data_IF_533214318222
#
_entry.id   IF_533214318222
#
_cell.length_a   1.000
_cell.length_b   1.000
_cell.length_c   1.000
_cell.angle_alpha   90.00
_cell.angle_beta   90.00
_cell.angle_gamma   90.00
#
_symmetry.space_group_name_H-M   'P 1'
#
loop_
_entity.id
_entity.type
_entity.pdbx_description
1 polymer ?
#
# COMPACT_ATOMS: atom_id res chain seq x y z
N UNK A 1 -14.04 -16.66 -2.07
CA UNK A 1 -13.32 -15.94 -0.84
C UNK A 1 -13.44 -14.57 -1.33
N UNK A 2 -13.87 -14.02 -0.42
CA UNK A 2 -13.72 -11.90 -1.33
C UNK A 2 -12.29 -11.79 -0.79
N UNK A 3 -10.94 -11.20 -0.93
CA UNK A 3 -10.07 -10.67 -0.16
C UNK A 3 -10.19 -9.48 -0.07
N UNK A 4 -10.48 -9.64 1.48
CA UNK A 4 -10.56 -8.36 2.33
C UNK A 4 -9.47 -7.50 1.75
N UNK A 5 -9.22 -6.52 1.00
CA UNK A 5 -8.16 -5.37 1.13
C UNK A 5 -8.26 -5.28 2.82
N UNK A 6 -7.09 -5.76 3.12
CA UNK A 6 -6.42 -5.01 4.43
C UNK A 6 -7.30 -4.11 5.34
N UNK A 7 -8.20 -4.99 5.85
CA UNK A 7 -8.91 -4.28 7.12
C UNK A 7 -7.81 -4.41 8.20
N UNK A 8 -6.57 -3.59 8.25
CA UNK A 8 -5.56 -3.80 9.41
C UNK A 8 -4.86 -2.31 9.28
N UNK A 9 -6.32 -1.35 9.68
CA UNK A 9 -5.33 0.10 10.02
C UNK A 9 -5.47 0.15 11.72
N UNK A 10 -4.01 -0.41 12.09
CA UNK A 10 -3.89 0.00 13.26
C UNK A 10 -3.53 0.99 13.45
N UNK A 11 -4.18 2.28 13.26
CA UNK A 11 -3.29 3.25 13.19
C UNK A 11 -3.67 4.66 12.26
N UNK A 12 -4.94 4.12 12.03
CA UNK A 12 -5.89 5.24 11.13
C UNK A 12 -5.90 6.99 11.37
N UNK A 13 -5.18 7.33 12.50
CA UNK A 13 -5.61 8.79 12.61
C UNK A 13 -4.83 10.27 12.68
N UNK A 14 -3.59 10.03 11.42
CA UNK A 14 -2.69 11.03 11.54
C UNK A 14 -1.70 10.92 10.15
N UNK A 15 -2.96 10.54 8.95
CA UNK A 15 -2.07 10.58 7.39
C UNK A 15 -2.73 11.67 7.13
N UNK A 16 -2.07 12.73 6.47
CA UNK A 16 -2.17 14.20 6.16
C UNK A 16 -2.21 13.50 4.53
N UNK A 17 -3.42 13.74 3.43
CA UNK A 17 -3.63 13.66 1.91
C UNK A 17 -2.35 14.88 1.50
N UNK A 18 -1.27 15.01 0.43
CA UNK A 18 -0.40 15.90 -0.06
C UNK A 18 -0.48 15.55 -1.45
N UNK A 19 -0.80 14.35 -2.28
CA UNK A 19 -1.26 14.33 -3.63
C UNK A 19 -2.50 13.27 -3.96
N UNK A 20 -2.68 13.12 -4.81
CA UNK A 20 -3.85 12.66 -5.45
C UNK A 20 -3.55 12.14 -7.02
N UNK A 21 -4.12 11.25 -7.26
CA UNK A 21 -4.45 10.51 -9.03
C UNK A 21 -5.98 10.24 -9.34
N UNK A 22 -6.97 11.29 -9.40
CA UNK A 22 -8.27 10.31 -9.86
C UNK A 22 -8.05 9.10 -10.42
N UNK A 23 -9.41 8.55 -10.17
CA UNK A 23 -9.44 7.46 -11.50
C UNK A 23 -9.93 7.70 -12.58
N UNK A 24 -9.25 7.37 -13.50
CA UNK A 24 -9.02 7.21 -14.80
C UNK A 24 -9.44 5.91 -15.49
N UNK A 25 -9.93 5.78 -16.89
CA UNK A 25 -10.92 4.85 -17.32
C UNK A 25 -9.42 3.81 -17.97
N UNK A 26 -8.51 4.81 -18.81
CA UNK A 26 -7.56 4.18 -19.66
C UNK A 26 -6.14 3.15 -18.43
N UNK A 27 -6.10 4.08 -16.79
CA UNK A 27 -5.71 3.74 -16.01
C UNK A 27 -5.66 2.52 -15.12
N UNK A 28 -6.97 2.95 -14.64
CA UNK A 28 -8.00 1.54 -14.60
C UNK A 28 -7.62 1.76 -12.48
N UNK A 29 -6.76 2.58 -12.38
CA UNK A 29 -6.50 2.97 -10.75
C UNK A 29 -6.79 4.38 -10.39
N UNK A 30 -7.14 4.86 -9.11
CA UNK A 30 -6.65 6.09 -8.10
C UNK A 30 -5.81 6.04 -6.90
N UNK A 31 -4.85 6.57 -7.29
CA UNK A 31 -3.22 6.83 -6.30
C UNK A 31 -4.05 8.12 -5.35
N UNK A 32 -3.63 7.71 -3.83
CA UNK A 32 -3.66 8.61 -3.24
C UNK A 32 -1.89 9.00 -1.96
N UNK A 33 -1.22 9.63 -1.96
CA UNK A 33 -0.50 9.78 -1.03
C UNK A 33 -0.90 10.72 -0.10
N UNK A 34 -0.11 10.28 1.16
CA UNK A 34 -0.46 11.05 2.03
C UNK A 34 1.33 10.77 3.11
N UNK A 35 1.34 11.96 3.99
CA UNK A 35 1.99 12.46 4.85
C UNK A 35 1.53 11.59 5.96
N UNK A 36 2.32 10.56 6.88
CA UNK A 36 2.32 10.01 8.02
C UNK A 36 3.15 11.38 8.90
N UNK A 37 1.90 11.29 9.65
CA UNK A 37 2.18 12.64 11.25
C UNK A 37 2.16 11.91 11.95
N UNK A 38 2.68 10.61 12.51
CA UNK A 38 2.77 9.62 13.63
C UNK A 38 4.33 9.47 13.62
N UNK A 39 4.50 9.50 14.91
CA UNK A 39 6.33 9.41 15.14
C UNK A 39 7.02 7.92 14.53
N UNK A 40 7.81 7.97 13.70
CA UNK A 40 8.35 7.05 12.74
C UNK A 40 9.19 6.02 13.99
N UNK A 41 8.80 4.38 13.97
CA UNK A 41 9.01 3.52 14.48
C UNK A 41 10.59 3.49 13.97
N UNK A 42 11.35 2.85 15.13
CA UNK A 42 12.56 2.52 15.07
C UNK A 42 13.08 1.86 14.29
N UNK A 43 12.26 1.02 13.51
CA UNK A 43 12.65 0.23 12.17
C UNK A 43 12.32 1.33 10.54
N UNK A 44 11.68 2.37 11.04
CA UNK A 44 11.22 3.08 9.53
C UNK A 44 12.23 4.32 9.80
N UNK A 45 13.05 4.96 11.25
CA UNK A 45 13.88 5.46 11.23
C UNK A 45 15.37 4.85 10.96
N UNK A 46 15.43 3.23 11.05
CA UNK A 46 16.66 2.57 10.82
C UNK A 46 16.94 2.63 9.33
N UNK A 47 15.60 2.66 8.38
CA UNK A 47 15.60 3.02 7.27
C UNK A 47 15.87 4.50 6.82
N UNK A 48 15.61 5.37 7.48
CA UNK A 48 15.57 6.76 7.00
C UNK A 48 17.03 7.23 7.92
N UNK A 49 17.89 6.41 8.21
CA UNK A 49 19.13 7.23 8.60
C UNK A 49 20.03 7.92 7.93
N UNK A 50 19.77 8.31 6.67
CA UNK A 50 20.63 9.00 5.43
C UNK A 50 19.74 10.18 5.87
N UNK A 51 18.56 10.65 6.08
CA UNK A 51 18.24 11.81 5.77
C UNK A 51 17.68 11.99 7.23
N UNK A 52 18.66 13.49 7.74
CA UNK A 52 17.92 14.27 9.25
C UNK A 52 16.96 15.19 8.82
N UNK A 53 15.41 14.99 9.03
CA UNK A 53 14.29 15.56 9.26
C UNK A 53 13.39 14.75 8.11
N UNK A 54 13.75 13.65 7.87
CA UNK A 54 13.01 12.61 6.86
C UNK A 54 11.66 12.78 7.22
N UNK A 55 10.34 13.15 6.53
CA UNK A 55 9.43 12.61 6.49
C UNK A 55 8.41 10.98 6.14
N UNK A 56 8.17 10.57 6.97
CA UNK A 56 6.96 9.50 5.88
C UNK A 56 5.81 9.50 5.45
N UNK A 57 6.11 9.07 4.17
CA UNK A 57 4.78 9.26 3.37
C UNK A 57 4.20 7.80 2.84
N UNK A 58 3.28 7.67 2.96
CA UNK A 58 2.25 6.11 2.41
C UNK A 58 1.39 6.53 1.31
N UNK A 59 1.93 5.60 -0.10
CA UNK A 59 1.23 5.25 -0.92
C UNK A 59 0.35 4.33 -0.77
N UNK A 60 -1.11 4.76 -1.41
CA UNK A 60 -2.40 4.02 -1.33
C UNK A 60 -3.16 3.77 -2.52
N UNK A 61 -3.12 2.72 -3.40
CA UNK A 61 -3.09 2.83 -4.65
C UNK A 61 -4.82 1.49 -4.41
N UNK A 62 -6.07 1.58 -5.44
CA UNK A 62 -7.26 1.00 -5.17
C UNK A 62 -7.34 1.37 -6.80
N UNK A 63 -7.68 0.29 -7.24
CA UNK A 63 -8.11 -0.38 -8.64
C UNK A 63 -8.74 -1.90 -9.36
N UNK A 64 -8.74 -1.79 -10.20
CA UNK A 64 -8.68 -3.07 -11.14
C UNK A 64 -7.75 -4.13 -10.55
N UNK A 65 -8.10 -5.51 -9.92
CA UNK A 65 -7.53 -6.10 -9.26
C UNK A 65 -6.10 -6.61 -10.27
N UNK A 66 -5.84 -6.73 -11.51
CA UNK A 66 -5.15 -6.99 -12.44
C UNK A 66 -3.85 -6.00 -12.33
N UNK A 67 -4.77 -4.32 -12.34
CA UNK A 67 -3.68 -3.60 -12.79
C UNK A 67 -2.45 -2.98 -10.98
N UNK A 68 -3.77 -3.61 -9.84
CA UNK A 68 -2.79 -3.12 -8.66
C UNK A 68 -1.96 -4.59 -8.48
N UNK A 69 -2.38 -5.39 -8.60
CA UNK A 69 -1.55 -6.91 -8.40
C UNK A 69 -0.24 -6.47 -9.36
N UNK A 70 0.32 -6.32 -10.33
CA UNK A 70 1.23 -5.33 -10.85
C UNK A 70 2.19 -5.10 -10.66
N UNK A 71 1.57 -3.75 -9.71
CA UNK A 71 2.24 -3.13 -9.17
C UNK A 71 3.00 -3.61 -7.77
N UNK A 72 2.56 -4.70 -7.42
CA UNK A 72 2.99 -5.61 -6.02
C UNK A 72 3.77 -6.80 -6.03
N UNK A 73 4.74 -6.49 -5.12
CA UNK A 73 5.89 -7.90 -4.69
C UNK A 73 5.44 -8.72 -3.61
N UNK A 74 4.60 -8.13 -2.59
CA UNK A 74 4.39 -8.79 -1.44
C UNK A 74 2.69 -8.37 -0.93
N UNK A 75 2.07 -9.85 -0.27
CA UNK A 75 1.00 -9.76 0.06
C UNK A 75 0.79 -10.00 1.42
N UNK A 76 0.17 -9.28 2.32
CA UNK A 76 -0.22 -9.22 3.50
C UNK A 76 -0.98 -9.93 3.74
N UNK A 77 -0.71 -11.45 5.17
CA UNK A 77 -1.60 -12.28 5.42
C UNK A 77 -1.34 -12.88 6.78
N UNK A 78 -2.52 -12.07 7.85
CA UNK A 78 -2.79 -12.36 9.21
C UNK A 78 -1.34 -11.89 9.64
N UNK A 79 -0.65 -10.59 9.27
CA UNK A 79 0.69 -10.03 10.06
C UNK A 79 2.18 -10.55 9.14
N UNK A 80 2.04 -11.33 8.24
CA UNK A 80 2.94 -11.86 7.79
C UNK A 80 3.33 -11.28 6.01
N UNK A 81 4.24 -11.17 5.35
CA UNK A 81 4.90 -10.32 4.12
C UNK A 81 4.90 -11.83 3.68
N UNK A 82 3.77 -12.33 2.20
CA UNK A 82 4.25 -13.60 1.55
C UNK A 82 4.59 -13.16 0.63
N UNK A 83 5.54 -13.48 -0.32
CA UNK A 83 5.84 -13.04 -1.78
C UNK A 83 4.71 -13.03 -2.53
N UNK A 84 4.47 -12.47 -4.11
CA UNK A 84 3.70 -12.96 -4.85
C UNK A 84 4.06 -13.51 -5.71
N UNK A 85 3.89 -14.88 -5.89
CA UNK A 85 4.38 -15.89 -6.16
C UNK A 85 2.94 -15.84 -7.84
N UNK A 86 3.45 -16.74 -8.99
CA UNK A 86 2.63 -16.94 -9.86
C UNK A 86 1.43 -17.77 -9.70
N UNK A 87 1.07 -18.14 -9.17
CA UNK A 87 0.52 -19.62 -8.14
C UNK A 87 -1.07 -18.40 -7.76
N UNK A 88 -0.12 -17.40 -6.76
CA UNK A 88 -1.05 -16.37 -5.94
C UNK A 88 -1.79 -15.36 -7.12
N UNK A 89 -0.75 -14.87 -8.22
CA UNK A 89 -1.99 -14.15 -9.47
C UNK A 89 -3.07 -14.86 -9.74
N UNK A 90 -2.75 -15.86 -10.42
CA UNK A 90 -3.65 -16.47 -10.82
C UNK A 90 -4.78 -16.82 -10.18
N UNK A 91 -5.37 -17.38 -8.52
CA UNK A 91 -5.72 -17.37 -7.63
C UNK A 91 -6.55 -16.17 -7.77
N UNK A 92 -6.17 -14.54 -7.81
CA UNK A 92 -6.66 -13.61 -7.30
C UNK A 92 -7.20 -12.66 -8.95
N UNK A 93 -6.75 -13.22 -9.87
CA UNK A 93 -7.77 -12.96 -11.18
C UNK A 93 -8.66 -14.06 -11.74
N UNK A 94 -9.52 -15.10 -10.78
CA UNK A 94 -10.20 -16.37 -11.38
C UNK A 94 -11.31 -15.85 -10.18
N UNK A 95 -12.25 -14.76 -9.87
CA UNK A 95 -13.37 -14.12 -9.26
C UNK A 95 -13.49 -12.99 -10.15
#
# INVERSE_FOLDING_TARGET
MKPKLVEGCYGCALLARVFEVPFNSVRRYHLVVARDLTQPSEEDLAKLKQFDGGAIFVVMIKGAPEVVLESCSYLQIRHERVPIDKELREECQVN
#
